data_IF_977625503881
#
_entry.id   IF_977625503881
#
_cell.length_a   1.000
_cell.length_b   1.000
_cell.length_c   1.000
_cell.angle_alpha   90.00
_cell.angle_beta   90.00
_cell.angle_gamma   90.00
#
_symmetry.space_group_name_H-M   'P 1'
#
loop_
_entity.id
_entity.type
_entity.pdbx_description
1 polymer ?
#
# COMPACT_ATOMS: atom_id res chain seq x y z
N UNK A 1 -5.49 3.17 -12.05
CA UNK A 1 -5.01 3.66 -10.96
C UNK A 1 -6.48 4.49 -10.40
N UNK A 2 -7.00 5.30 -10.78
CA UNK A 2 -7.85 6.51 -10.38
C UNK A 2 -8.96 6.13 -9.51
N UNK A 3 -9.76 4.71 -10.41
CA UNK A 3 -10.88 3.84 -10.45
C UNK A 3 -10.47 3.11 -8.88
N UNK A 4 -9.41 2.26 -8.67
CA UNK A 4 -9.09 1.72 -7.47
C UNK A 4 -9.16 3.06 -5.97
N UNK A 5 -8.33 3.59 -6.62
CA UNK A 5 -8.40 4.45 -5.26
C UNK A 5 -8.90 5.28 -5.03
N UNK A 6 -9.77 5.93 -5.76
CA UNK A 6 -11.88 6.60 -5.85
C UNK A 6 -12.47 5.28 -4.97
N UNK A 7 -12.42 3.73 -5.35
CA UNK A 7 -13.25 3.32 -4.65
C UNK A 7 -12.38 2.83 -3.35
N UNK A 8 -11.31 3.00 -3.08
CA UNK A 8 -10.42 3.35 -1.56
C UNK A 8 -10.84 4.12 -0.75
N UNK A 9 -11.28 5.38 -1.46
CA UNK A 9 -11.79 6.75 -0.65
C UNK A 9 -12.88 6.66 -0.75
N UNK A 10 -13.74 6.03 -0.69
CA UNK A 10 -14.69 6.20 -0.86
C UNK A 10 -15.20 5.87 0.73
N UNK A 11 -16.42 6.97 1.59
CA UNK A 11 -16.14 6.75 2.60
C UNK A 11 -15.06 7.66 3.74
N UNK A 12 -14.08 7.73 3.05
CA UNK A 12 -12.93 8.10 4.33
C UNK A 12 -12.95 9.98 4.10
N UNK A 13 -13.74 10.40 4.14
CA UNK A 13 -13.87 12.23 3.39
C UNK A 13 -13.78 13.08 5.27
N UNK A 14 -13.93 12.06 6.07
CA UNK A 14 -13.67 12.46 7.47
C UNK A 14 -12.24 12.43 8.00
N UNK A 15 -11.12 11.73 7.51
CA UNK A 15 -10.07 11.49 8.15
C UNK A 15 -9.03 12.31 7.47
N UNK A 16 -7.95 13.07 8.88
CA UNK A 16 -7.67 14.50 8.45
C UNK A 16 -6.64 14.03 8.10
N UNK A 17 -5.83 12.49 8.04
CA UNK A 17 -4.82 12.30 6.99
C UNK A 17 -4.97 11.32 6.47
N UNK A 18 -4.16 11.51 5.05
CA UNK A 18 -4.75 10.00 3.87
C UNK A 18 -3.43 10.19 3.28
N UNK A 19 -2.56 8.93 3.72
CA UNK A 19 -1.23 8.67 3.05
C UNK A 19 -1.49 7.46 1.86
N UNK A 20 -0.62 7.82 0.77
CA UNK A 20 -1.60 6.80 -0.54
C UNK A 20 0.24 6.57 -1.02
N UNK A 21 0.56 4.78 -0.68
CA UNK A 21 1.65 4.44 -1.22
C UNK A 21 1.60 3.81 -2.47
N UNK A 22 2.61 3.69 -3.58
CA UNK A 22 2.44 3.34 -4.76
C UNK A 22 3.46 3.79 -5.76
N UNK A 23 4.29 2.31 -6.19
CA UNK A 23 5.62 2.33 -6.64
C UNK A 23 5.47 3.79 -7.56
N UNK A 24 4.43 4.29 -8.52
CA UNK A 24 5.12 5.00 -9.09
C UNK A 24 4.02 6.25 -8.87
N UNK A 25 3.85 6.81 -7.32
CA UNK A 25 3.56 7.61 -7.10
C UNK A 25 4.16 8.80 -7.50
N UNK A 26 5.34 9.33 -7.97
CA UNK A 26 5.99 10.19 -8.38
C UNK A 26 5.89 10.85 -10.04
N UNK A 27 5.41 9.61 -10.37
CA UNK A 27 4.85 10.14 -11.94
C UNK A 27 3.14 10.34 -11.98
N UNK A 28 2.63 9.19 -11.12
CA UNK A 28 1.23 9.70 -10.94
C UNK A 28 0.62 10.53 -10.40
N UNK A 29 1.25 11.59 -9.88
CA UNK A 29 1.16 12.58 -8.93
C UNK A 29 0.94 13.57 -9.78
N UNK A 30 1.73 13.86 -10.77
CA UNK A 30 1.55 14.97 -11.98
C UNK A 30 0.10 15.49 -12.85
N UNK A 31 -0.41 13.82 -13.07
CA UNK A 31 -2.23 14.49 -13.97
C UNK A 31 -3.03 13.57 -12.73
N UNK A 32 -2.51 13.36 -11.46
CA UNK A 32 -4.07 12.64 -10.73
C UNK A 32 -5.01 13.83 -10.54
N UNK A 33 -5.00 15.39 -9.84
CA UNK A 33 -5.58 16.31 -9.56
C UNK A 33 -6.98 16.18 -11.09
N UNK A 34 -5.63 16.56 -12.06
CA UNK A 34 -7.19 16.75 -13.20
C UNK A 34 -7.45 15.67 -13.80
N UNK A 35 -7.31 13.62 -13.53
CA UNK A 35 -8.18 12.56 -13.46
C UNK A 35 -8.92 12.85 -12.68
N UNK A 36 -9.12 13.31 -11.50
CA UNK A 36 -10.18 13.50 -10.36
C UNK A 36 -11.04 14.24 -10.38
N UNK A 37 -10.52 15.20 -11.20
CA UNK A 37 -11.66 16.64 -11.55
C UNK A 37 -12.16 16.61 -12.63
N UNK A 38 -12.07 15.88 -13.51
CA UNK A 38 -13.00 14.97 -14.92
C UNK A 38 -13.46 13.89 -14.20
N UNK A 39 -12.98 13.09 -13.55
CA UNK A 39 -14.01 11.47 -13.16
C UNK A 39 -14.48 11.29 -11.88
N UNK A 40 -14.26 12.03 -10.57
CA UNK A 40 -14.49 11.90 -9.47
C UNK A 40 -14.68 13.04 -9.16
N UNK A 41 -15.45 14.31 -9.45
CA UNK A 41 -15.26 15.70 -8.89
C UNK A 41 -15.90 15.64 -7.27
N UNK A 42 -16.56 14.94 -7.05
CA UNK A 42 -16.73 14.57 -5.61
C UNK A 42 -15.62 14.39 -4.33
N UNK A 43 -14.48 13.40 -4.98
CA UNK A 43 -13.26 13.23 -4.52
C UNK A 43 -12.13 13.81 -4.40
N UNK A 44 -12.25 15.53 -5.42
CA UNK A 44 -11.23 16.09 -5.45
C UNK A 44 -10.65 16.47 -4.20
N UNK A 45 -11.80 17.47 -3.31
CA UNK A 45 -11.29 17.61 -1.59
C UNK A 45 -10.52 16.73 -0.77
N UNK A 46 -10.58 15.59 -1.29
CA UNK A 46 -9.66 14.24 -0.77
C UNK A 46 -8.41 14.07 -0.97
N UNK A 47 -8.16 14.33 -2.76
CA UNK A 47 -7.18 14.17 -3.71
C UNK A 47 -6.23 15.99 -3.10
N UNK A 48 -6.70 16.62 -2.84
CA UNK A 48 -6.01 17.91 -2.44
C UNK A 48 -5.52 17.56 -1.35
N UNK A 49 -5.72 16.43 -0.40
CA UNK A 49 -4.91 16.81 1.19
C UNK A 49 -4.09 15.19 0.50
N UNK A 50 -4.32 14.45 -0.21
CA UNK A 50 -3.48 13.48 0.32
C UNK A 50 -2.68 13.12 -0.01
N UNK A 51 -1.20 12.35 0.59
CA UNK A 51 0.17 12.80 0.62
C UNK A 51 0.58 11.32 -0.19
N UNK A 52 1.20 11.30 -1.62
CA UNK A 52 1.90 10.00 -2.37
C UNK A 52 2.91 10.23 -1.91
N UNK A 53 3.32 9.16 -1.85
CA UNK A 53 4.66 8.20 -1.08
C UNK A 53 5.41 7.08 -1.70
N UNK A 54 6.41 7.11 -2.02
CA UNK A 54 6.96 5.99 -2.35
C UNK A 54 7.51 5.10 -1.71
N UNK A 55 7.13 3.50 -1.48
CA UNK A 55 7.47 2.51 -0.53
C UNK A 55 8.56 2.37 -0.90
N UNK A 56 9.62 2.03 0.17
CA UNK A 56 10.64 2.17 1.11
C UNK A 56 11.85 1.24 0.09
N UNK A 57 11.27 0.35 -0.60
CA UNK A 57 12.41 -0.58 -0.95
C UNK A 57 12.00 -0.20 -2.80
N UNK A 58 11.09 -0.32 -3.44
CA UNK A 58 10.93 1.01 -4.47
C UNK A 58 11.29 2.27 -4.91
N UNK A 59 11.26 2.91 -3.61
CA UNK A 59 11.52 4.20 -3.66
C UNK A 59 13.32 4.34 -4.18
N UNK A 60 14.11 3.18 -3.52
CA UNK A 60 15.58 3.28 -4.51
C UNK A 60 15.54 3.25 -5.92
N UNK A 61 14.91 2.72 -7.03
CA UNK A 61 14.86 2.52 -8.14
C UNK A 61 14.79 4.04 -8.49
N UNK A 62 14.24 4.87 -8.15
CA UNK A 62 14.11 6.18 -8.42
C UNK A 62 15.08 6.98 -8.62
N UNK A 63 14.62 8.39 -9.76
CA UNK A 63 15.90 9.03 -9.14
C UNK A 63 16.12 9.97 -7.99
N UNK A 64 17.23 10.69 -7.32
CA UNK A 64 17.35 11.15 -5.83
C UNK A 64 16.57 12.11 -5.51
N UNK A 65 15.61 12.90 -6.19
CA UNK A 65 14.60 13.73 -5.91
C UNK A 65 13.18 12.98 -5.35
N UNK A 66 13.21 12.11 -5.67
CA UNK A 66 11.89 11.29 -5.48
C UNK A 66 12.21 10.49 -4.32
N UNK A 67 13.67 10.31 -4.22
CA UNK A 67 13.72 9.39 -2.86
C UNK A 67 14.08 10.63 -1.54
N UNK A 68 13.86 11.44 -2.09
CA UNK A 68 13.64 12.45 -0.66
C UNK A 68 12.62 12.91 -0.54
N UNK A 69 12.31 13.35 -1.90
CA UNK A 69 10.78 14.46 -1.61
C UNK A 69 9.51 13.09 -1.37
N UNK A 70 9.25 12.08 -1.69
CA UNK A 70 8.46 11.17 -1.43
C UNK A 70 8.90 9.68 -0.62
N UNK A 71 9.78 10.18 0.51
CA UNK A 71 9.97 9.13 1.20
C UNK A 71 9.07 9.33 2.49
N UNK A 72 9.14 8.50 3.11
CA UNK A 72 7.76 7.95 4.10
C UNK A 72 8.42 8.39 5.55
N UNK A 73 10.33 8.12 5.81
CA UNK A 73 10.53 8.40 6.81
C UNK A 73 10.62 9.63 6.97
N UNK A 74 10.65 10.78 5.91
CA UNK A 74 10.72 11.88 5.97
C UNK A 74 9.18 12.80 6.43
N UNK A 75 7.86 11.97 6.03
CA UNK A 75 6.74 11.93 6.25
C UNK A 75 5.65 12.03 7.32
N UNK A 76 5.62 13.54 7.87
CA UNK A 76 4.56 13.07 9.25
C UNK A 76 3.19 11.96 9.27
N UNK A 77 3.31 11.59 10.07
CA UNK A 77 2.04 10.34 10.30
C UNK A 77 2.36 9.00 9.81
N UNK A 78 3.72 8.57 9.33
CA UNK A 78 4.12 7.43 8.25
C UNK A 78 4.68 6.60 9.53
N UNK A 79 5.28 6.85 10.60
CA UNK A 79 6.26 6.09 11.50
C UNK A 79 7.28 5.45 10.93
N UNK A 80 7.64 4.30 11.60
CA UNK A 80 8.44 3.39 10.75
C UNK A 80 8.01 2.78 9.70
N UNK A 81 6.69 2.50 9.15
CA UNK A 81 6.27 1.33 8.06
C UNK A 81 6.97 1.65 6.60
N UNK A 82 7.02 0.89 6.05
CA UNK A 82 7.69 0.65 4.81
C UNK A 82 7.26 1.06 3.89
N UNK A 83 6.02 0.91 3.52
CA UNK A 83 4.68 0.79 2.40
C UNK A 83 4.92 -0.50 1.49
N UNK A 84 5.77 -1.35 2.12
CA UNK A 84 6.13 -2.69 1.13
C UNK A 84 5.16 -4.17 1.83
N UNK A 85 4.05 -3.93 2.51
CA UNK A 85 3.67 -5.00 3.34
C UNK A 85 2.59 -6.02 2.28
N UNK A 86 2.47 -5.32 1.18
CA UNK A 86 1.89 -6.27 0.29
C UNK A 86 2.31 -7.13 -0.58
N UNK A 87 4.06 -6.25 -0.47
CA UNK A 87 4.56 -7.59 -1.39
C UNK A 87 5.93 -7.87 -0.31
N UNK A 88 6.15 -8.18 0.85
CA UNK A 88 6.77 -8.93 1.94
C UNK A 88 6.56 -10.23 1.62
N UNK A 89 5.08 -10.65 1.34
CA UNK A 89 4.40 -12.02 1.63
C UNK A 89 5.13 -13.22 0.66
N UNK A 90 5.85 -12.41 -0.27
CA UNK A 90 6.05 -12.88 -1.85
C UNK A 90 6.92 -14.30 -1.42
N UNK A 91 8.11 -13.92 -0.49
CA UNK A 91 8.77 -14.58 -0.25
C UNK A 91 8.00 -16.30 0.08
N UNK A 92 7.25 -15.93 0.86
CA UNK A 92 6.38 -17.38 1.19
C UNK A 92 5.57 -17.80 0.46
N UNK A 93 5.08 -17.06 -0.42
CA UNK A 93 4.08 -17.05 -1.53
C UNK A 93 4.59 -17.63 -2.31
N UNK A 94 6.04 -17.27 -2.93
CA UNK A 94 6.61 -18.49 -3.87
C UNK A 94 6.37 -19.45 -3.89
N UNK A 95 6.46 -20.32 -2.48
CA UNK A 95 6.46 -21.56 -2.40
C UNK A 95 5.10 -22.01 -2.73
N UNK A 96 4.08 -21.19 -2.91
CA UNK A 96 3.05 -21.71 -3.73
C UNK A 96 2.94 -21.89 -4.90
N UNK A 97 4.02 -21.88 -5.86
CA UNK A 97 4.18 -22.39 -7.03
C UNK A 97 4.22 -23.83 -7.18
N UNK A 98 4.96 -24.10 -6.24
CA UNK A 98 5.27 -25.15 -7.24
C UNK A 98 4.36 -26.59 -6.34
N UNK A 99 3.58 -26.21 -5.46
CA UNK A 99 2.05 -26.69 -4.78
C UNK A 99 0.84 -26.87 -5.41
N UNK A 100 0.91 -25.67 -6.09
CA UNK A 100 -0.82 -25.47 -6.79
C UNK A 100 -0.17 -25.52 -8.42
N UNK A 101 0.25 -26.01 -8.77
CA UNK A 101 0.76 -25.79 -10.42
C UNK A 101 -0.24 -26.96 -10.68
N UNK A 102 -0.21 -28.05 -10.69
CA UNK A 102 -0.77 -29.16 -10.84
C UNK A 102 -2.30 -29.22 -11.00
N UNK A 103 -2.94 -28.25 -9.56
CA UNK A 103 -4.19 -28.17 -9.23
C UNK A 103 -4.76 -27.91 -10.71
N UNK A 104 -6.27 -27.93 -10.32
CA UNK A 104 -7.25 -27.29 -11.35
C UNK A 104 -7.66 -26.16 -10.98
N UNK A 105 -8.08 -25.47 -12.16
CA UNK A 105 -8.24 -23.85 -11.93
C UNK A 105 -9.00 -23.10 -10.61
N UNK A 106 -9.97 -24.09 -10.30
CA UNK A 106 -10.88 -23.79 -9.05
C UNK A 106 -9.84 -24.42 -7.60
N UNK A 107 -9.40 -25.42 -7.98
CA UNK A 107 -8.47 -25.93 -6.46
C UNK A 107 -7.16 -24.76 -6.37
N UNK A 108 -6.93 -24.40 -7.32
CA UNK A 108 -5.95 -23.61 -7.10
C UNK A 108 -5.70 -21.75 -6.85
N UNK A 109 -7.46 -21.86 -7.51
CA UNK A 109 -7.52 -20.52 -6.75
C UNK A 109 -8.05 -20.86 -5.58
N UNK A 110 -8.88 -21.51 -4.72
CA UNK A 110 -9.07 -21.86 -3.31
C UNK A 110 -8.09 -21.73 -2.75
N UNK A 111 -6.91 -22.97 -2.76
CA UNK A 111 -5.38 -22.87 -2.23
C UNK A 111 -4.91 -21.12 -2.12
N UNK A 112 -5.06 -20.66 -2.94
CA UNK A 112 -4.38 -19.15 -3.26
C UNK A 112 -4.80 -18.32 -2.04
N UNK A 113 -6.51 -18.43 -2.26
CA UNK A 113 -7.35 -17.49 -1.01
C UNK A 113 -7.14 -18.33 0.46
N UNK A 114 -7.01 -19.90 0.44
CA UNK A 114 -6.38 -19.95 2.07
C UNK A 114 -5.19 -19.39 2.72
N UNK A 115 -3.76 -19.72 1.90
CA UNK A 115 -2.83 -18.94 2.28
C UNK A 115 -3.07 -17.77 2.20
N UNK A 116 -3.57 -16.63 1.71
CA UNK A 116 -3.55 -15.37 1.63
C UNK A 116 -4.21 -14.58 2.73
N UNK A 117 -5.49 -15.53 3.36
CA UNK A 117 -6.32 -15.60 4.44
C UNK A 117 -5.75 -15.92 6.01
N UNK A 118 -5.31 -16.99 5.60
CA UNK A 118 -3.94 -17.25 6.71
C UNK A 118 -3.58 -16.30 6.93
N UNK A 119 -2.38 -15.67 6.23
CA UNK A 119 -1.40 -14.54 6.41
C UNK A 119 -2.10 -13.45 6.52
N UNK A 120 -3.42 -12.76 6.25
CA UNK A 120 -4.36 -12.04 7.18
C UNK A 120 -4.62 -12.12 8.46
N UNK A 121 -4.91 -13.48 8.66
CA UNK A 121 -4.74 -13.75 10.38
C UNK A 121 -3.55 -13.71 10.81
N UNK A 122 -2.53 -14.07 10.64
CA UNK A 122 -1.68 -13.75 11.43
C UNK A 122 -1.31 -12.63 11.57
N UNK A 123 -1.01 -11.63 10.58
CA UNK A 123 -1.44 -9.98 10.69
C UNK A 123 -2.09 -9.54 11.53
N UNK A 124 -3.30 -10.01 11.64
CA UNK A 124 -4.20 -9.71 12.18
C UNK A 124 -4.25 -9.75 13.97
N UNK A 125 -3.67 -11.39 14.56
CA UNK A 125 -2.89 -11.87 15.63
C UNK A 125 -1.89 -11.27 16.14
N UNK A 126 -1.18 -11.28 15.29
CA UNK A 126 0.25 -10.37 15.74
C UNK A 126 0.26 -8.86 15.72
N UNK A 127 -0.97 -7.86 15.54
CA UNK A 127 -0.85 -6.81 15.27
C UNK A 127 -0.26 -5.96 16.37
N UNK A 128 -0.58 -6.13 18.19
CA UNK A 128 -0.22 -6.01 18.70
C UNK A 128 0.99 -6.10 19.45
N UNK A 129 2.00 -7.17 19.18
CA UNK A 129 3.57 -7.00 18.81
C UNK A 129 4.12 -6.41 17.85
N UNK A 130 3.44 -6.10 16.80
CA UNK A 130 3.86 -5.46 15.77
C UNK A 130 3.56 -4.18 16.19
N UNK A 131 2.75 -3.32 16.85
CA UNK A 131 2.66 -2.38 17.36
C UNK A 131 3.19 -1.99 18.53
N UNK A 132 3.99 -2.81 19.15
CA UNK A 132 4.41 -2.06 20.68
C UNK A 132 5.80 -2.26 20.40
N UNK A 133 6.58 -3.04 19.12
CA UNK A 133 7.94 -3.00 19.03
C UNK A 133 8.57 -1.99 18.10
N UNK A 134 7.20 -1.03 17.33
CA UNK A 134 7.47 -0.04 16.22
C UNK A 134 7.29 1.47 16.78
N UNK A 135 6.31 1.05 18.03
CA UNK A 135 6.02 2.51 18.77
C UNK A 135 7.09 2.22 20.24
N UNK A 136 7.81 1.47 20.53
CA UNK A 136 9.00 1.57 21.27
C UNK A 136 10.50 1.95 20.78
N UNK A 137 10.59 2.09 19.35
CA UNK A 137 11.84 2.69 18.99
C UNK A 137 11.36 4.16 18.55
N UNK A 138 11.04 5.09 19.93
CA UNK A 138 11.19 6.53 19.41
C UNK A 138 12.00 7.06 20.20
N UNK A 139 12.99 7.54 19.26
CA UNK A 139 14.54 8.07 19.10
C UNK A 139 15.60 6.70 19.14
#
# INVERSE_FOLDING_TARGET
>A
MDFALAGALAGLKELLLLLFTYDMSCQYIAHLLDHFKERFPDLVPLIERIKLLLPKMHMLAHKEFCQIVYALCYTWGTGMTTGESVEQPWAELNQARVTTREMSLGSRHDALNDMFNYWNWQKAENLGMYSLSRAMRVW
#
